data_IF_660517475274
#
_entry.id   IF_660517475274
#
_cell.length_a   1.000
_cell.length_b   1.000
_cell.length_c   1.000
_cell.angle_alpha   90.00
_cell.angle_beta   90.00
_cell.angle_gamma   90.00
#
_symmetry.space_group_name_H-M   'P 1'
#
loop_
_entity.id
_entity.type
_entity.pdbx_description
1 polymer ?
#
# COMPACT_ATOMS: atom_id res chain seq x y z
N UNK A 1 17.67 29.51 -21.80
CA UNK A 1 18.12 29.76 -21.29
C UNK A 1 17.89 30.95 -20.43
N UNK A 2 16.83 32.44 -21.12
CA UNK A 2 16.55 33.64 -20.86
C UNK A 2 15.05 32.76 -19.93
N UNK A 3 14.30 31.73 -20.28
CA UNK A 3 13.42 31.74 -19.21
C UNK A 3 13.13 31.47 -18.15
N UNK A 4 14.02 30.65 -18.05
CA UNK A 4 14.92 29.94 -16.48
C UNK A 4 15.09 31.23 -15.76
N UNK A 5 15.96 32.47 -16.21
CA UNK A 5 16.41 33.34 -15.47
C UNK A 5 15.01 34.70 -15.47
N UNK A 6 14.39 34.28 -16.03
CA UNK A 6 13.09 35.16 -15.86
C UNK A 6 11.94 34.81 -14.95
N UNK A 7 11.83 32.98 -14.55
CA UNK A 7 11.08 32.44 -13.86
C UNK A 7 11.61 32.99 -12.68
N UNK A 8 12.91 32.69 -12.20
CA UNK A 8 13.82 32.42 -11.32
C UNK A 8 14.25 34.14 -10.55
N UNK A 9 13.97 35.49 -11.42
CA UNK A 9 14.11 36.90 -11.34
C UNK A 9 12.56 37.22 -11.25
N UNK A 10 11.71 36.74 -11.24
CA UNK A 10 10.24 37.39 -10.44
C UNK A 10 10.28 36.63 -9.40
N UNK A 11 10.92 36.41 -9.14
CA UNK A 11 10.78 35.25 -7.29
C UNK A 11 12.08 36.26 -5.94
N UNK A 12 11.41 37.27 -5.99
CA UNK A 12 11.83 38.08 -5.23
C UNK A 12 12.53 37.54 -4.06
N UNK A 13 13.75 38.00 -3.60
CA UNK A 13 14.67 38.25 -2.32
C UNK A 13 13.62 37.26 -1.45
N UNK A 14 13.55 35.95 -1.12
CA UNK A 14 14.27 35.60 0.67
C UNK A 14 13.97 33.90 0.12
N UNK A 15 14.50 33.41 -0.56
CA UNK A 15 14.90 31.86 -0.75
C UNK A 15 16.28 31.06 0.41
N UNK A 16 16.20 30.41 1.11
CA UNK A 16 17.07 29.93 1.82
C UNK A 16 18.19 29.95 1.01
N UNK A 17 19.53 30.41 0.46
CA UNK A 17 20.21 30.90 -0.28
C UNK A 17 20.84 28.96 -0.76
N UNK A 18 20.49 27.91 0.27
CA UNK A 18 20.76 26.82 0.22
C UNK A 18 20.03 26.13 -1.13
N UNK A 19 18.83 26.32 -0.44
CA UNK A 19 17.27 25.45 -1.31
C UNK A 19 17.40 26.24 -2.70
N UNK A 20 18.18 27.31 -3.53
CA UNK A 20 18.21 28.45 -4.54
C UNK A 20 19.61 27.05 -5.20
N UNK A 21 20.36 27.20 -4.33
CA UNK A 21 21.42 26.41 -4.54
C UNK A 21 21.49 24.83 -4.92
N UNK A 22 21.13 24.46 -4.20
CA UNK A 22 20.31 22.99 -4.29
C UNK A 22 19.33 22.84 -5.75
N UNK A 23 18.18 23.81 -6.25
CA UNK A 23 17.75 23.72 -7.20
C UNK A 23 18.63 23.83 -8.38
N UNK A 24 19.37 24.87 -8.46
CA UNK A 24 19.97 25.49 -9.56
C UNK A 24 21.45 24.06 -9.77
N UNK A 25 21.83 23.51 -8.95
CA UNK A 25 22.65 22.03 -9.19
C UNK A 25 21.49 20.59 -9.71
N UNK A 26 20.22 20.63 -10.17
CA UNK A 26 19.34 19.85 -10.21
C UNK A 26 19.62 20.17 -12.16
N UNK A 27 18.99 19.27 -12.71
CA UNK A 27 18.88 19.22 -14.26
C UNK A 27 17.80 20.26 -14.36
N UNK A 28 17.93 20.88 -15.67
CA UNK A 28 16.89 21.91 -16.35
C UNK A 28 15.18 21.22 -16.32
N UNK A 29 15.78 19.62 -16.65
CA UNK A 29 14.02 18.68 -16.60
C UNK A 29 13.50 19.41 -15.37
N UNK A 30 14.32 18.91 -14.51
CA UNK A 30 13.86 19.24 -12.71
C UNK A 30 13.22 20.29 -12.04
N UNK A 31 14.07 21.30 -12.23
CA UNK A 31 13.32 23.06 -12.61
C UNK A 31 12.54 23.67 -12.95
N UNK A 32 12.36 23.56 -14.48
CA UNK A 32 10.66 23.37 -14.84
C UNK A 32 9.71 22.26 -14.42
N UNK A 33 9.89 21.14 -13.85
CA UNK A 33 8.90 20.59 -12.93
C UNK A 33 9.04 21.01 -12.04
N UNK A 34 9.55 21.65 -10.99
CA UNK A 34 9.77 22.79 -9.73
C UNK A 34 8.87 23.49 -10.40
N UNK A 35 8.81 24.72 -11.11
CA UNK A 35 7.84 25.42 -11.43
C UNK A 35 6.55 25.56 -11.96
N UNK A 36 6.81 24.20 -12.70
CA UNK A 36 5.34 23.76 -13.18
C UNK A 36 4.30 22.68 -11.88
N UNK A 37 4.71 22.33 -10.94
CA UNK A 37 4.23 21.69 -9.38
C UNK A 37 4.12 22.51 -8.72
N UNK A 38 4.60 23.54 -8.52
CA UNK A 38 4.05 25.21 -7.44
C UNK A 38 2.95 25.98 -8.42
N UNK A 39 2.95 25.85 -9.48
CA UNK A 39 2.03 26.64 -10.59
C UNK A 39 0.89 25.67 -10.16
N UNK A 40 0.51 24.58 -10.66
CA UNK A 40 -0.17 23.33 -10.20
C UNK A 40 -1.39 23.39 -8.96
N UNK A 41 -0.52 23.74 -7.45
CA UNK A 41 -1.22 23.66 -6.47
C UNK A 41 -1.56 25.11 -5.95
N UNK A 42 -2.29 25.40 -5.04
CA UNK A 42 -2.40 26.53 -5.07
C UNK A 42 -2.19 26.29 -3.32
N UNK A 43 -2.05 25.63 -3.05
CA UNK A 43 -1.69 25.86 -1.38
C UNK A 43 -0.03 25.55 -1.46
N UNK A 44 0.54 25.39 -1.95
CA UNK A 44 2.21 25.02 -2.78
C UNK A 44 2.72 26.25 -3.25
N UNK A 45 1.86 26.99 -3.71
CA UNK A 45 1.97 28.35 -4.25
C UNK A 45 2.00 28.99 -2.94
N UNK A 46 0.97 29.38 -2.09
CA UNK A 46 1.24 29.69 -1.26
C UNK A 46 2.19 30.39 -0.23
N UNK A 47 2.43 28.14 0.58
CA UNK A 47 3.91 27.86 0.98
C UNK A 47 5.16 28.48 0.65
N UNK A 48 5.20 28.33 -1.14
CA UNK A 48 6.49 28.59 -1.49
C UNK A 48 6.56 30.39 -1.55
N UNK A 49 5.34 31.25 -1.39
CA UNK A 49 5.62 32.53 -1.52
C UNK A 49 5.60 33.07 -0.14
N UNK A 50 5.31 32.39 0.42
CA UNK A 50 5.43 32.63 2.10
C UNK A 50 6.64 32.32 2.88
N UNK A 51 7.84 31.71 2.07
CA UNK A 51 8.82 31.28 2.07
C UNK A 51 8.77 29.58 3.00
N UNK A 52 7.94 29.12 3.20
CA UNK A 52 7.53 28.25 3.78
C UNK A 52 8.05 26.75 2.84
N UNK A 53 9.55 26.83 2.64
CA UNK A 53 10.02 25.59 1.32
C UNK A 53 10.21 23.96 1.49
N UNK A 54 9.98 24.16 2.89
CA UNK A 54 9.81 22.95 3.59
C UNK A 54 9.18 22.19 3.46
N UNK A 55 7.72 23.08 3.79
CA UNK A 55 6.14 22.67 3.79
C UNK A 55 5.85 22.56 2.24
N UNK A 56 6.52 23.29 1.81
CA UNK A 56 5.63 22.86 0.38
C UNK A 56 6.46 21.80 -0.65
N UNK A 57 7.78 21.56 -0.55
CA UNK A 57 8.36 19.92 -1.06
C UNK A 57 7.41 19.34 -0.54
N UNK A 58 7.08 19.15 0.89
CA UNK A 58 6.34 17.79 1.94
C UNK A 58 5.02 17.90 1.26
N UNK A 59 4.43 19.26 0.97
CA UNK A 59 3.01 19.26 0.39
C UNK A 59 2.23 17.53 0.27
N UNK A 60 1.50 17.10 0.91
CA UNK A 60 0.94 16.07 0.71
C UNK A 60 -1.05 15.83 0.93
N UNK A 61 -1.27 16.01 -0.10
CA UNK A 61 -3.14 15.69 -0.05
C UNK A 61 -3.32 14.16 -1.03
N UNK A 62 -4.74 13.93 -0.45
CA UNK A 62 -5.12 12.56 -1.23
C UNK A 62 -5.22 13.23 -3.42
N UNK A 63 -5.13 14.60 -3.43
CA UNK A 63 -5.47 14.90 -4.64
C UNK A 63 -4.01 15.08 -5.09
N UNK A 64 -3.01 15.62 -4.51
CA UNK A 64 -1.60 16.42 -4.84
C UNK A 64 -0.81 15.96 -4.02
N UNK A 65 0.10 15.36 -4.19
CA UNK A 65 1.73 15.58 -3.21
C UNK A 65 3.01 15.88 -4.13
N UNK A 66 3.25 17.06 -3.33
CA UNK A 66 4.76 17.63 -4.45
C UNK A 66 6.05 16.42 -4.86
N UNK A 67 6.21 15.53 -4.35
CA UNK A 67 6.94 14.34 -4.03
C UNK A 67 6.95 13.59 -5.92
N UNK A 68 5.55 13.70 -5.93
CA UNK A 68 4.49 12.85 -6.61
C UNK A 68 4.57 13.70 -7.89
N UNK A 69 4.12 15.06 -7.58
CA UNK A 69 4.24 15.77 -9.15
C UNK A 69 5.93 15.69 -9.23
N UNK A 70 6.63 16.35 -8.89
CA UNK A 70 8.40 16.53 -8.89
C UNK A 70 8.52 15.28 -9.79
N UNK A 71 9.06 13.92 -9.10
CA UNK A 71 9.05 12.73 -9.68
C UNK A 71 8.61 12.22 -11.05
N UNK A 72 7.26 12.25 -11.04
CA UNK A 72 6.43 11.60 -12.26
C UNK A 72 6.35 12.33 -13.16
N UNK A 73 6.52 11.42 -14.69
CA UNK A 73 6.45 11.79 -16.16
C UNK A 73 8.15 12.27 -16.11
N UNK A 74 9.22 11.44 -15.17
CA UNK A 74 10.35 11.80 -15.66
C UNK A 74 10.77 13.48 -15.10
N UNK A 75 9.96 13.86 -14.58
CA UNK A 75 10.62 15.34 -13.86
C UNK A 75 12.06 15.64 -13.32
N UNK A 76 11.97 15.23 -12.14
CA UNK A 76 12.91 14.87 -11.37
C UNK A 76 13.78 13.70 -11.01
N UNK A 77 14.99 13.16 -10.78
CA UNK A 77 15.10 12.17 -10.17
C UNK A 77 14.74 12.48 -8.75
N UNK A 78 14.71 11.18 -7.73
CA UNK A 78 14.21 11.33 -6.48
C UNK A 78 16.27 11.22 -6.06
N UNK A 79 17.08 11.49 -6.39
CA UNK A 79 17.98 11.79 -6.17
C UNK A 79 17.95 13.66 -6.09
N UNK A 80 17.70 14.64 -7.30
CA UNK A 80 17.75 15.45 -7.51
C UNK A 80 16.74 15.80 -6.69
N UNK A 81 15.09 15.47 -5.97
CA UNK A 81 14.34 15.78 -5.06
C UNK A 81 14.63 15.72 -4.16
N UNK A 82 15.15 14.91 -3.20
CA UNK A 82 16.43 15.06 -1.91
C UNK A 82 17.06 15.66 -1.88
N UNK A 83 17.75 15.96 -2.75
CA UNK A 83 18.65 17.21 -2.43
C UNK A 83 18.19 18.35 -2.63
N UNK A 84 17.04 19.05 -3.09
CA UNK A 84 16.08 20.27 -2.92
C UNK A 84 15.63 20.30 -1.73
N UNK A 85 14.94 18.87 -1.39
CA UNK A 85 14.06 18.59 0.02
C UNK A 85 15.10 19.16 1.40
N UNK A 86 16.49 18.46 1.03
CA UNK A 86 17.53 18.44 2.26
C UNK A 86 17.87 19.63 2.34
N UNK A 87 17.94 20.53 1.47
CA UNK A 87 18.40 21.83 1.32
C UNK A 87 17.20 22.87 1.88
N UNK A 88 15.84 22.88 1.54
CA UNK A 88 15.02 23.04 1.89
C UNK A 88 14.39 23.32 3.33
N UNK A 89 14.67 21.71 3.82
CA UNK A 89 14.30 21.31 5.22
C UNK A 89 15.60 21.69 6.37
N UNK A 90 17.03 21.86 5.81
CA UNK A 90 18.17 21.72 7.07
C UNK A 90 18.08 20.44 7.26
N UNK A 91 17.90 19.34 6.88
CA UNK A 91 18.45 18.11 7.09
C UNK A 91 19.24 17.34 6.16
N UNK A 92 20.57 17.08 6.43
CA UNK A 92 21.28 16.22 6.14
C UNK A 92 21.25 14.80 6.08
N UNK A 93 20.35 14.68 7.06
CA UNK A 93 20.19 12.94 6.92
C UNK A 93 19.83 12.53 5.75
N UNK A 94 20.05 11.71 5.53
CA UNK A 94 19.47 10.33 4.14
C UNK A 94 18.87 9.16 5.52
N UNK A 95 19.09 9.33 6.70
CA UNK A 95 19.21 7.80 7.37
C UNK A 95 17.39 8.15 8.24
N UNK A 96 17.11 9.28 8.31
CA UNK A 96 15.91 9.19 8.76
C UNK A 96 14.45 9.55 7.73
N UNK A 97 13.99 8.70 6.61
CA UNK A 97 12.55 9.07 6.05
C UNK A 97 11.77 8.72 6.91
N UNK A 98 10.80 9.76 7.31
CA UNK A 98 9.70 9.43 7.55
C UNK A 98 8.45 8.55 7.16
N UNK A 99 7.43 8.05 7.42
CA UNK A 99 6.72 7.30 6.99
C UNK A 99 6.06 7.73 5.74
N UNK A 100 5.73 9.19 5.76
CA UNK A 100 5.19 10.39 4.82
C UNK A 100 6.09 10.10 3.42
N UNK A 101 7.28 9.98 3.27
CA UNK A 101 8.16 10.21 2.60
C UNK A 101 8.38 8.74 2.02
N UNK A 102 8.36 7.91 2.67
CA UNK A 102 8.26 6.61 2.31
C UNK A 102 7.07 6.25 1.72
N UNK A 103 5.48 6.57 2.01
CA UNK A 103 4.85 6.28 0.97
C UNK A 103 4.74 7.24 -0.36
N UNK A 104 5.26 8.46 -0.24
CA UNK A 104 5.14 9.02 -1.10
C UNK A 104 6.32 8.65 -2.01
N UNK A 105 7.49 8.00 -1.74
CA UNK A 105 8.45 7.32 -2.35
C UNK A 105 8.04 6.14 -3.25
N UNK A 106 7.31 5.08 -2.46
CA UNK A 106 6.81 3.77 -2.68
C UNK A 106 5.33 4.24 -4.16
N UNK A 107 4.75 5.13 -3.84
CA UNK A 107 3.71 5.63 -4.46
C UNK A 107 3.88 5.90 -6.09
N UNK A 108 5.12 6.58 -5.94
CA UNK A 108 5.81 7.46 -7.49
C UNK A 108 6.07 6.21 -8.41
N UNK A 109 6.69 4.76 -7.35
CA UNK A 109 7.81 3.91 -8.06
C UNK A 109 6.85 2.77 -8.68
N UNK A 110 5.44 3.40 -8.21
CA UNK A 110 4.32 2.15 -8.59
C UNK A 110 3.74 2.65 -10.12
N UNK A 111 2.51 2.21 -10.41
CA UNK A 111 1.90 2.64 -12.22
C UNK A 111 0.88 4.01 -11.99
N UNK A 112 1.09 4.55 -12.97
CA UNK A 112 0.03 5.16 -12.54
C UNK A 112 -1.48 5.48 -12.27
N UNK A 113 -1.75 4.26 -13.03
CA UNK A 113 -3.05 3.56 -12.60
C UNK A 113 -3.26 3.32 -11.13
N UNK A 114 -2.35 2.76 -10.81
CA UNK A 114 -2.40 2.64 -8.91
C UNK A 114 -2.01 3.88 -8.20
N UNK A 115 -1.39 4.78 -9.10
CA UNK A 115 -1.52 6.50 -7.95
C UNK A 115 -2.93 7.16 -7.96
N UNK A 116 -3.45 6.93 -9.18
CA UNK A 116 -5.09 7.27 -9.33
C UNK A 116 -5.70 6.33 -9.05
N UNK A 117 -5.42 5.16 -8.50
CA UNK A 117 -6.61 4.23 -8.06
C UNK A 117 -6.32 4.66 -6.14
N UNK A 118 -5.37 4.67 -5.94
CA UNK A 118 -4.76 5.10 -4.22
C UNK A 118 -5.53 6.32 -4.46
N UNK A 119 -5.73 7.53 -5.02
CA UNK A 119 -6.35 8.96 -4.45
C UNK A 119 -7.85 8.71 -4.58
N UNK A 120 -8.25 7.72 -5.58
CA UNK A 120 -9.87 7.40 -5.71
C UNK A 120 -10.35 6.80 -4.25
N UNK A 121 -9.34 6.01 -3.94
CA UNK A 121 -9.61 5.02 -2.66
C UNK A 121 -9.63 5.52 -1.20
N UNK A 122 -9.06 6.74 -1.35
CA UNK A 122 -8.93 7.63 -0.05
C UNK A 122 -9.70 8.06 -0.16
N UNK A 123 -10.47 8.92 -1.34
CA UNK A 123 -11.34 9.91 -1.63
C UNK A 123 -12.52 9.13 -1.40
N UNK A 124 -13.04 7.50 -1.39
CA UNK A 124 -15.00 6.87 -1.31
C UNK A 124 -14.65 6.64 -0.12
N UNK A 125 -13.82 6.81 1.20
CA UNK A 125 -14.57 6.62 2.35
C UNK A 125 -13.56 7.48 3.13
N UNK A 126 -14.43 8.65 3.79
CA UNK A 126 -14.49 9.38 4.59
C UNK A 126 -13.70 9.21 5.67
N UNK A 127 -13.42 7.93 6.26
CA UNK A 127 -12.52 7.43 7.46
C UNK A 127 -11.25 7.14 6.78
N UNK A 128 -10.99 6.55 5.97
CA UNK A 128 -10.16 6.59 5.22
C UNK A 128 -9.21 7.96 4.40
N UNK A 129 -9.93 8.77 4.23
CA UNK A 129 -9.62 10.36 4.07
C UNK A 129 -9.03 10.90 5.25
N UNK A 130 -9.58 10.91 6.42
CA UNK A 130 -9.29 11.30 7.66
C UNK A 130 -7.75 10.66 8.36
N UNK A 131 -8.30 9.08 8.17
CA UNK A 131 -6.80 8.77 8.34
C UNK A 131 -5.35 8.87 7.83
N UNK A 132 -5.80 8.93 6.39
CA UNK A 132 -4.31 9.61 5.71
C UNK A 132 -3.96 11.07 5.67
N UNK A 133 -5.09 11.59 5.64
CA UNK A 133 -4.56 13.34 6.43
C UNK A 133 -4.29 13.58 7.45
N UNK A 134 -4.65 12.23 8.29
CA UNK A 134 -4.22 12.52 9.98
C UNK A 134 -2.33 11.60 10.24
N UNK A 135 -1.90 11.43 8.78
CA UNK A 135 -0.67 11.15 8.62
C UNK A 135 -0.69 8.95 9.22
N UNK A 136 -1.49 8.42 9.41
CA UNK A 136 -1.96 7.34 9.90
C UNK A 136 -1.63 6.67 8.73
N UNK A 137 -1.24 6.31 7.88
CA UNK A 137 -0.96 5.62 6.63
C UNK A 137 -1.09 4.28 6.71
N UNK A 138 -0.91 3.42 7.91
CA UNK A 138 -0.88 2.20 8.09
C UNK A 138 -1.98 1.74 8.29
N UNK A 139 -3.43 2.53 9.27
CA UNK A 139 -4.54 2.01 9.55
C UNK A 139 -5.41 2.35 8.16
N UNK A 140 -4.63 3.68 7.63
CA UNK A 140 -5.71 4.04 6.11
C UNK A 140 -5.69 2.66 4.96
N UNK A 141 -4.43 2.52 4.71
CA UNK A 141 -4.24 1.04 3.29
C UNK A 141 -4.46 -0.43 4.28
N UNK A 142 -4.71 -0.27 5.70
CA UNK A 142 -5.26 -1.74 6.21
C UNK A 142 -7.01 -1.33 6.73
N UNK A 143 -7.41 -0.29 6.44
CA UNK A 143 -8.60 -0.01 6.46
C UNK A 143 -9.48 -0.94 5.79
N UNK A 144 -10.81 -1.68 6.73
CA UNK A 144 -11.59 -2.53 6.19
C UNK A 144 -12.76 -2.60 7.19
N UNK A 145 -14.28 -3.09 6.53
CA UNK A 145 -15.08 -2.85 7.02
C UNK A 145 -16.30 -3.49 5.91
N UNK A 146 -17.54 -4.26 6.24
CA UNK A 146 -18.27 -5.05 5.53
C UNK A 146 -18.41 -3.95 3.90
N UNK A 147 -18.57 -2.84 3.92
CA UNK A 147 -19.13 -2.22 2.40
C UNK A 147 -17.86 -1.35 2.01
N UNK A 148 -16.76 -1.49 2.46
CA UNK A 148 -15.25 -1.02 1.85
C UNK A 148 -14.19 -1.32 2.64
N UNK A 149 -13.12 -1.86 1.92
CA UNK A 149 -11.92 -2.71 1.87
C UNK A 149 -10.65 -1.72 1.49
N UNK A 150 -9.46 -1.15 2.06
CA UNK A 150 -8.56 -0.28 1.07
C UNK A 150 -7.74 -1.61 -0.08
N UNK A 151 -7.85 -2.54 0.60
CA UNK A 151 -6.98 -3.49 -0.60
C UNK A 151 -8.15 -3.89 -1.80
N UNK A 152 -9.21 -4.05 -1.32
CA UNK A 152 -10.23 -4.37 -2.76
C UNK A 152 -9.99 -3.26 -3.09
N UNK A 153 -10.61 -1.96 -2.88
CA UNK A 153 -10.58 -1.06 -3.88
C UNK A 153 -9.45 -0.48 -4.59
N UNK A 154 -8.36 -0.83 -3.96
CA UNK A 154 -6.65 -0.61 -4.47
C UNK A 154 -6.39 -1.76 -5.75
N UNK A 155 -6.98 -3.18 -5.52
CA UNK A 155 -6.32 -3.49 -6.37
C UNK A 155 -7.84 -4.29 -6.94
N UNK A 156 -9.18 -4.09 -7.62
CA UNK A 156 -9.75 -4.79 -7.63
C UNK A 156 -9.79 -3.68 -8.86
N UNK A 157 -10.41 -4.13 -10.23
CA UNK A 157 -10.11 -3.50 -11.61
C UNK A 157 -8.92 -2.91 -12.16
N UNK A 158 -7.61 -3.57 -11.97
CA UNK A 158 -6.45 -3.41 -12.26
C UNK A 158 -6.23 -2.17 -11.54
N UNK A 159 -6.66 -1.40 -11.55
CA UNK A 159 -6.39 -0.08 -10.18
C UNK A 159 -4.39 -0.27 -9.39
N UNK A 160 -4.21 -1.34 -8.86
CA UNK A 160 -3.22 -1.23 -8.56
C UNK A 160 -2.70 -2.93 -8.74
N UNK A 161 -1.32 -3.25 -8.87
CA UNK A 161 -0.97 -4.53 -9.17
C UNK A 161 -0.86 -5.28 -7.17
N UNK A 162 -1.35 -6.62 -6.43
CA UNK A 162 -0.87 -6.81 -5.30
C UNK A 162 0.48 -6.59 -5.12
N UNK A 163 1.35 -6.39 -5.69
CA UNK A 163 2.99 -6.36 -5.55
C UNK A 163 3.56 -4.42 -5.27
N UNK A 164 2.19 -3.46 -5.89
CA UNK A 164 2.42 -2.28 -6.15
C UNK A 164 1.54 -2.04 -4.79
N UNK A 165 0.71 -2.34 -4.29
CA UNK A 165 -0.10 -2.51 -3.07
C UNK A 165 1.07 -3.12 -1.86
N UNK A 166 1.39 -4.16 -1.95
CA UNK A 166 2.46 -4.58 -0.92
C UNK A 166 3.43 -3.51 -0.87
N UNK A 167 4.19 -2.69 -1.69
CA UNK A 167 5.02 -2.06 -1.78
C UNK A 167 5.00 -0.53 -0.94
N UNK A 168 3.35 -0.30 -1.78
CA UNK A 168 3.15 1.12 -0.31
C UNK A 168 2.54 0.80 0.60
N UNK A 169 1.97 -0.55 1.22
CA UNK A 169 1.45 -1.23 2.22
C UNK A 169 3.15 -1.11 3.50
N UNK A 170 4.04 -1.90 2.43
CA UNK A 170 5.43 -2.02 3.22
C UNK A 170 5.91 -0.73 4.11
N UNK A 171 5.49 0.26 3.35
CA UNK A 171 5.89 1.94 3.24
C UNK A 171 5.38 2.62 4.48
N UNK A 172 4.31 2.11 4.60
CA UNK A 172 3.65 3.06 5.33
C UNK A 172 3.35 1.84 6.42
N UNK A 173 3.17 0.72 7.30
CA UNK A 173 3.55 0.14 8.10
C UNK A 173 4.60 -0.17 8.46
N UNK A 174 6.01 0.25 7.78
CA UNK A 174 6.82 -0.62 7.91
C UNK A 174 7.20 -1.89 7.18
N UNK A 175 8.63 -2.35 7.60
CA UNK A 175 9.26 -4.20 6.78
C UNK A 175 8.70 -5.17 8.12
N UNK A 176 8.02 -4.54 9.46
CA UNK A 176 8.11 -5.70 10.36
C UNK A 176 6.68 -6.67 10.04
N UNK A 177 6.16 -6.80 8.82
CA UNK A 177 5.14 -8.07 9.00
C UNK A 177 5.01 -8.85 7.25
N UNK A 178 6.49 -9.59 7.01
CA UNK A 178 5.98 -10.62 6.67
C UNK A 178 5.57 -12.14 7.47
N UNK A 179 5.97 -11.89 8.58
CA UNK A 179 5.25 -12.70 9.74
C UNK A 179 4.08 -12.68 10.37
N UNK A 180 3.22 -11.78 10.00
CA UNK A 180 1.57 -11.66 10.06
C UNK A 180 0.72 -10.76 9.51
N UNK A 181 0.86 -11.10 8.43
CA UNK A 181 -0.73 -10.92 7.68
C UNK A 181 -1.60 -11.16 8.67
N UNK A 182 -2.58 -10.67 9.21
CA UNK A 182 -3.94 -10.87 9.89
C UNK A 182 -5.01 -11.40 8.75
N UNK A 183 -6.07 -11.83 9.79
CA UNK A 183 -7.04 -13.00 8.87
C UNK A 183 -7.74 -11.66 7.58
N UNK A 184 -7.72 -10.66 8.22
CA UNK A 184 -8.49 -9.73 7.47
C UNK A 184 -7.82 -9.21 6.17
N UNK A 185 -6.61 -9.13 6.02
CA UNK A 185 -5.45 -8.94 5.43
C UNK A 185 -5.61 -10.23 4.14
N UNK A 186 -5.41 -11.58 4.69
CA UNK A 186 -5.00 -12.67 4.48
C UNK A 186 -6.75 -12.73 3.61
N UNK A 187 -7.64 -12.96 4.05
CA UNK A 187 -8.65 -12.80 3.34
C UNK A 187 -9.44 -11.94 2.04
N UNK A 188 -9.07 -10.71 2.07
CA UNK A 188 -8.50 -9.75 1.33
C UNK A 188 -8.19 -9.92 0.31
N UNK A 189 -6.42 -10.74 0.50
CA UNK A 189 -5.59 -11.03 -0.66
C UNK A 189 -6.43 -12.03 -1.70
N UNK A 190 -6.97 -12.97 -0.74
CA UNK A 190 -7.81 -14.42 -1.46
C UNK A 190 -8.78 -13.92 -2.34
N UNK A 191 -9.69 -12.89 -1.61
CA UNK A 191 -10.74 -12.19 -2.44
C UNK A 191 -10.58 -11.30 -3.89
N UNK A 192 -9.42 -11.05 -3.76
CA UNK A 192 -9.12 -10.05 -5.46
C UNK A 192 -8.54 -10.82 -5.71
N UNK A 193 -7.31 -11.84 -5.45
CA UNK A 193 -7.21 -13.34 -6.50
C UNK A 193 -8.13 -13.49 -7.10
N UNK A 194 -9.49 -13.65 -6.77
CA UNK A 194 -10.13 -14.65 -7.30
C UNK A 194 -10.79 -13.63 -8.44
N UNK A 195 -11.60 -14.37 -9.06
CA UNK A 195 -12.93 -13.91 -10.51
C UNK A 195 -13.74 -12.76 -10.25
N UNK A 196 -13.80 -11.83 -10.80
CA UNK A 196 -15.09 -10.86 -10.73
C UNK A 196 -16.15 -11.56 -10.26
N UNK A 197 -16.94 -12.69 -10.69
CA UNK A 197 -17.74 -13.61 -10.29
C UNK A 197 -17.76 -14.02 -9.19
N UNK A 198 -17.03 -14.55 -8.77
CA UNK A 198 -16.63 -14.89 -7.16
C UNK A 198 -16.65 -13.65 -5.99
N UNK A 199 -16.29 -12.55 -6.43
CA UNK A 199 -16.12 -11.24 -5.36
C UNK A 199 -17.51 -10.80 -5.61
N UNK A 200 -18.21 -10.73 -6.14
CA UNK A 200 -19.74 -9.96 -6.87
C UNK A 200 -20.74 -10.87 -5.36
N UNK A 201 -20.33 -12.81 -5.64
CA UNK A 201 -21.08 -13.55 -5.39
C UNK A 201 -20.56 -13.51 -3.98
N UNK A 202 -19.44 -13.30 -3.04
CA UNK A 202 -19.60 -13.18 -1.95
C UNK A 202 -19.79 -12.34 -1.24
N UNK A 203 -20.12 -10.66 -1.72
CA UNK A 203 -20.85 -9.59 -1.15
C UNK A 203 -22.15 -10.21 -1.29
N UNK A 204 -22.92 -10.65 -2.27
CA UNK A 204 -24.42 -10.89 -2.47
C UNK A 204 -24.79 -12.12 -1.05
N UNK A 205 -23.73 -13.10 -1.04
CA UNK A 205 -23.72 -13.77 0.46
C UNK A 205 -24.18 -13.49 1.34
N UNK A 206 -23.01 -12.82 1.85
CA UNK A 206 -22.59 -12.26 3.20
C UNK A 206 -23.66 -11.67 3.50
N UNK A 207 -24.03 -10.45 2.64
CA UNK A 207 -25.01 -9.96 2.71
C UNK A 207 -26.94 -10.39 2.96
N UNK A 208 -27.11 -11.53 2.24
CA UNK A 208 -28.06 -12.81 2.24
C UNK A 208 -28.69 -13.00 3.39
N UNK A 209 -27.68 -13.50 4.68
CA UNK A 209 -27.83 -14.06 5.65
C UNK A 209 -27.31 -12.79 6.57
N UNK A 210 -28.23 -12.27 8.06
CA UNK A 210 -27.73 -11.19 9.00
C UNK A 210 -26.58 -11.87 10.07
N UNK A 211 -26.66 -13.09 10.22
CA UNK A 211 -25.85 -14.04 10.76
C UNK A 211 -24.28 -13.73 10.13
N UNK A 212 -24.21 -14.33 9.15
CA UNK A 212 -23.08 -14.21 7.97
C UNK A 212 -22.81 -12.75 8.06
N UNK A 213 -23.36 -11.87 7.44
CA UNK A 213 -23.03 -10.52 7.76
C UNK A 213 -22.70 -10.22 8.80
N UNK A 214 -22.85 -10.27 10.11
CA UNK A 214 -22.05 -9.89 11.50
C UNK A 214 -21.50 -10.39 11.79
N UNK A 215 -20.85 -12.08 11.40
CA UNK A 215 -19.55 -12.68 11.71
C UNK A 215 -18.72 -12.11 10.73
N UNK A 216 -18.90 -11.95 9.52
CA UNK A 216 -18.03 -10.96 8.51
C UNK A 216 -17.84 -9.39 8.51
N UNK A 217 -18.56 -8.97 9.69
CA UNK A 217 -18.25 -7.57 10.19
C UNK A 217 -17.89 -7.52 11.23
N UNK A 218 -17.39 -8.66 12.16
CA UNK A 218 -16.77 -8.90 12.80
C UNK A 218 -15.29 -9.44 12.96
N UNK A 219 -14.98 -9.51 11.80
CA UNK A 219 -13.67 -10.51 11.33
C UNK A 219 -13.40 -11.78 11.81
N UNK A 220 -14.80 -12.54 11.91
CA UNK A 220 -14.90 -13.82 12.45
C UNK A 220 -15.41 -14.50 10.97
N UNK A 221 -14.59 -14.40 9.73
CA UNK A 221 -14.32 -14.94 8.44
C UNK A 221 -14.98 -16.65 8.18
N UNK A 222 -13.64 -16.97 9.05
CA UNK A 222 -14.33 -18.53 8.91
C UNK A 222 -15.02 -19.19 9.66
N UNK A 223 -16.00 -18.41 10.41
CA UNK A 223 -17.19 -18.66 10.99
C UNK A 223 -17.98 -18.73 9.88
N UNK A 224 -18.17 -17.22 9.43
CA UNK A 224 -19.15 -16.76 8.61
C UNK A 224 -18.75 -17.49 7.02
N UNK A 225 -18.08 -18.31 6.73
CA UNK A 225 -17.52 -19.02 5.57
C UNK A 225 -18.69 -20.23 5.38
N UNK A 226 -18.01 -21.01 7.26
CA UNK A 226 -18.48 -22.08 6.90
C UNK A 226 -20.04 -22.38 8.20
N UNK A 227 -20.48 -21.36 7.71
CA UNK A 227 -21.95 -21.26 8.72
C UNK A 227 -23.05 -21.95 8.02
N UNK A 228 -23.84 -22.20 8.50
CA UNK A 228 -24.88 -23.44 7.58
C UNK A 228 -26.02 -23.66 8.54
N UNK A 229 -27.42 -23.14 8.07
CA UNK A 229 -28.60 -22.75 8.60
C UNK A 229 -29.74 -23.95 7.91
N UNK A 230 -30.70 -23.94 8.47
CA UNK A 230 -31.43 -24.67 7.24
C UNK A 230 -32.33 -24.10 6.06
N UNK A 231 -31.85 -22.57 6.13
CA UNK A 231 -33.04 -21.93 4.83
C UNK A 231 -31.32 -21.23 3.89
N UNK A 232 -30.24 -21.48 4.86
CA UNK A 232 -29.04 -20.98 4.46
C UNK A 232 -27.92 -21.78 4.23
N UNK A 233 -27.09 -22.05 3.56
CA UNK A 233 -25.55 -22.74 3.23
C UNK A 233 -24.48 -21.40 2.96
N UNK A 234 -23.44 -21.23 3.50
CA UNK A 234 -22.68 -20.14 3.03
C UNK A 234 -21.73 -21.03 1.61
N UNK A 235 -21.35 -22.07 1.61
CA UNK A 235 -20.81 -23.05 0.44
C UNK A 235 -21.86 -22.74 -0.71
N UNK A 236 -22.86 -23.14 -0.50
CA UNK A 236 -24.27 -23.54 -1.60
C UNK A 236 -24.46 -21.85 -2.51
N UNK A 237 -24.29 -21.08 -1.64
CA UNK A 237 -24.61 -20.19 -2.17
C UNK A 237 -23.11 -19.18 -2.95
N UNK A 238 -22.27 -19.69 -2.19
CA UNK A 238 -20.70 -19.08 -2.45
C UNK A 238 -20.61 -19.98 -3.96
N UNK A 239 -20.74 -21.31 -4.01
CA UNK A 239 -20.73 -22.15 -5.22
C UNK A 239 -21.49 -22.37 -6.25
N UNK A 240 -22.66 -21.87 -5.77
CA UNK A 240 -23.99 -22.15 -6.62
C UNK A 240 -23.70 -21.52 -8.30
N UNK A 241 -24.73 -22.04 -8.90
CA UNK A 241 -24.84 -21.29 -10.39
C UNK A 241 -24.41 -20.02 -10.09
N UNK A 242 -23.40 -19.96 -11.48
CA UNK A 242 -22.76 -18.08 -11.72
C UNK A 242 -22.40 -17.88 -10.57
N UNK A 243 -21.52 -18.65 -9.71
CA UNK A 243 -20.64 -17.96 -8.31
C UNK A 243 -19.34 -18.10 -8.26
N UNK A 244 -18.50 -18.65 -7.31
CA UNK A 244 -17.03 -18.79 -6.65
C UNK A 244 -17.26 -20.45 -7.63
N UNK A 245 -16.10 -20.89 -8.36
CA UNK A 245 -15.48 -22.26 -8.26
C UNK A 245 -15.20 -22.62 -7.02
N UNK A 246 -15.20 -24.06 -7.19
CA UNK A 246 -14.63 -24.83 -5.44
C UNK A 246 -13.62 -24.26 -5.23
N UNK A 247 -13.00 -24.76 -6.54
CA UNK A 247 -10.86 -23.84 -5.77
C UNK A 247 -11.27 -22.44 -5.33
N UNK A 248 -11.88 -21.35 -5.70
CA UNK A 248 -11.87 -20.41 -5.10
C UNK A 248 -12.58 -20.17 -3.87
N UNK A 249 -13.49 -20.78 -3.68
CA UNK A 249 -14.09 -21.06 -2.10
C UNK A 249 -12.75 -21.66 -0.98
N UNK A 250 -12.68 -22.61 -1.87
CA UNK A 250 -11.63 -23.21 -1.05
C UNK A 250 -10.33 -22.47 -0.51
N UNK A 251 -9.91 -21.51 -1.45
CA UNK A 251 -8.70 -20.43 -1.12
C UNK A 251 -9.32 -19.02 -0.07
N UNK A 252 -10.70 -19.13 -0.48
CA UNK A 252 -11.11 -17.65 0.34
C UNK A 252 -11.36 -18.62 2.42
N UNK A 253 -11.51 -19.79 1.80
CA UNK A 253 -12.14 -20.67 2.96
C UNK A 253 -10.83 -20.72 4.03
N UNK A 254 -9.22 -21.09 3.12
CA UNK A 254 -8.01 -21.23 3.77
C UNK A 254 -7.44 -20.13 4.17
N UNK A 255 -7.85 -19.11 3.78
CA UNK A 255 -7.22 -17.45 4.01
C UNK A 255 -7.52 -17.32 5.08
N UNK A 256 -9.55 -17.55 5.54
CA UNK A 256 -10.23 -17.17 6.58
C UNK A 256 -9.98 -18.70 7.80
N UNK A 257 -9.98 -19.21 7.76
CA UNK A 257 -9.25 -20.40 8.62
C UNK A 257 -8.24 -20.78 9.08
N UNK A 258 -6.80 -20.60 7.93
CA UNK A 258 -5.71 -20.84 8.44
C UNK A 258 -5.65 -20.21 10.03
N UNK A 259 -5.43 -20.80 11.11
CA UNK A 259 -5.12 -19.99 12.62
C UNK A 259 -3.80 -19.65 12.54
N UNK A 260 -3.64 -18.02 12.93
CA UNK A 260 -2.94 -17.06 13.20
C UNK A 260 -2.32 -18.20 14.93
N UNK A 261 -1.56 -18.91 14.39
CA UNK A 261 -0.45 -19.01 15.55
C UNK A 261 -0.27 -18.08 16.73
N UNK A 262 -0.39 -17.36 17.11
CA UNK A 262 -0.39 -16.44 17.59
C UNK A 262 -0.53 -16.69 19.10
N UNK A 263 -0.03 -17.58 20.04
CA UNK A 263 0.07 -17.65 21.36
C UNK A 263 0.90 -16.66 21.56
N UNK A 264 0.71 -15.67 22.04
CA UNK A 264 1.26 -14.95 23.24
C UNK A 264 1.66 -16.01 24.36
N UNK A 265 2.65 -16.58 24.07
CA UNK A 265 3.14 -17.17 25.00
C UNK A 265 4.49 -16.52 25.79
N UNK A 266 3.78 -15.41 27.21
CA UNK A 266 4.95 -14.82 28.38
C UNK A 266 5.41 -16.33 28.63
N UNK A 267 6.72 -15.72 28.48
CA UNK A 267 8.32 -16.82 29.61
C UNK A 267 7.52 -18.49 30.16
N UNK A 268 8.52 -19.19 29.65
CA UNK A 268 9.03 -20.39 30.55
C UNK A 268 8.39 -21.15 30.50
N UNK A 269 8.51 -22.96 29.74
CA UNK A 269 9.04 -23.94 30.42
C UNK A 269 8.84 -24.76 29.27
N UNK A 270 10.05 -25.47 29.11
CA UNK A 270 10.50 -26.86 28.36
C UNK A 270 9.60 -27.75 27.88
N UNK A 271 9.09 -27.79 26.34
CA UNK A 271 8.91 -29.19 25.91
C UNK A 271 9.43 -29.27 24.26
N UNK A 272 9.93 -30.10 24.10
CA UNK A 272 10.23 -31.04 22.60
C UNK A 272 9.68 -30.21 21.25
N UNK A 273 10.77 -29.74 20.48
CA UNK A 273 11.04 -29.81 19.28
C UNK A 273 10.45 -30.61 18.46
N UNK A 274 9.31 -30.48 17.50
CA UNK A 274 9.21 -31.62 16.26
C UNK A 274 8.66 -31.02 15.42
N UNK A 275 9.52 -30.72 14.46
CA UNK A 275 9.32 -30.26 13.38
C UNK A 275 10.39 -30.43 12.38
N UNK A 276 10.96 -31.98 12.02
CA UNK A 276 11.14 -32.27 10.81
C UNK A 276 10.54 -33.40 10.10
N UNK A 277 9.27 -32.95 9.67
CA UNK A 277 8.59 -33.39 8.52
C UNK A 277 8.49 -33.32 7.19
N UNK A 278 9.14 -34.30 6.31
CA UNK A 278 9.15 -33.90 4.83
C UNK A 278 9.51 -33.04 3.89
N UNK A 279 10.85 -32.60 4.61
CA UNK A 279 12.14 -31.81 3.48
C UNK A 279 13.62 -32.37 3.51
N UNK A 280 13.62 -33.32 3.91
CA UNK A 280 14.34 -34.41 3.85
C UNK A 280 15.20 -35.50 3.03
N UNK A 281 13.77 -36.01 2.37
CA UNK A 281 14.13 -37.20 1.41
C UNK A 281 14.39 -37.08 -0.05
N UNK A 282 14.62 -35.85 -0.32
CA UNK A 282 14.75 -35.30 -2.04
C UNK A 282 16.53 -34.96 -1.80
N UNK A 283 16.95 -34.59 -1.40
CA UNK A 283 18.16 -33.95 -1.50
C UNK A 283 19.48 -35.56 -1.27
N UNK A 284 18.91 -36.26 -0.42
CA UNK A 284 19.43 -37.27 -0.07
C UNK A 284 19.68 -38.35 -1.13
N UNK A 285 18.96 -38.32 -2.56
CA UNK A 285 19.13 -39.46 -3.04
C UNK A 285 20.09 -38.93 -4.55
N UNK A 286 20.50 -37.89 -4.81
CA UNK A 286 20.67 -37.02 -5.41
C UNK A 286 22.46 -37.18 -5.68
N UNK A 287 23.37 -38.03 -3.96
CA UNK A 287 24.24 -37.54 -4.23
C UNK A 287 24.64 -39.03 -3.79
N UNK A 288 24.21 -39.91 -4.28
CA UNK A 288 24.56 -41.76 -3.97
C UNK A 288 24.71 -42.14 -5.59
N UNK A 289 24.30 -40.69 -6.54
CA UNK A 289 24.23 -41.49 -7.44
C UNK A 289 25.39 -40.52 -8.34
N UNK A 290 26.29 -40.00 -8.02
CA UNK A 290 27.60 -39.54 -8.49
C UNK A 290 29.24 -39.41 -8.08
N UNK A 291 29.38 -40.69 -7.16
CA UNK A 291 29.99 -41.56 -6.69
C UNK A 291 30.80 -42.64 -7.15
N UNK A 292 29.75 -42.97 -8.20
CA UNK A 292 29.89 -44.66 -8.89
C UNK A 292 31.04 -44.30 -10.61
N UNK A 293 30.68 -42.90 -11.05
CA UNK A 293 31.25 -42.86 -12.18
C UNK A 293 32.28 -41.54 -12.00
N UNK A 294 33.63 -41.96 -12.72
CA UNK A 294 34.73 -41.17 -12.12
C UNK A 294 36.04 -40.75 -11.47
#
# INVERSE_FOLDING_TARGET
MLYVALVLGLLGEVVSEDAKTALASTSLKCQSRVTHCIASNYNVQILYTSLKYCEAIRYSTPSFASLTCLVVDSGCTLTEYFRVRNAACGTSSTTGMDTDENVGIALVSSSQQCRSQVSNCISSDTTVENLYTSLKYCEAIRYSTPSFASLTCLVVDSGCTLTEYFRVRNAACGTSSTTGMDTDENVGIALVSNSQQCRSKVNICISSDTRVKNLYASSKYCEALQYSAFYFIAQSCLVGSSGCTQSEYDSLKRAACTAISTTGMDTNENVGIALVGTLSMFLCSLIYLFTNFF
#
